data_IF_924282582846
#
_entry.id   IF_924282582846
#
_cell.length_a   1.000
_cell.length_b   1.000
_cell.length_c   1.000
_cell.angle_alpha   90.00
_cell.angle_beta   90.00
_cell.angle_gamma   90.00
#
_symmetry.space_group_name_H-M   'P 1'
#
loop_
_entity.id
_entity.type
_entity.pdbx_description
1 polymer ?
#
# COMPACT_ATOMS: atom_id res chain seq x y z
N UNK A 1 9.28 6.42 -7.50
CA UNK A 1 9.16 6.86 -8.76
C UNK A 1 8.44 5.95 -9.56
N UNK A 2 7.22 5.37 -9.15
CA UNK A 2 6.37 4.25 -9.66
C UNK A 2 5.64 4.67 -10.91
N UNK A 3 5.23 6.01 -11.37
CA UNK A 3 4.72 5.29 -12.79
C UNK A 3 5.63 5.99 -13.62
N UNK A 4 6.00 6.08 -14.84
CA UNK A 4 6.42 6.67 -16.15
C UNK A 4 6.50 7.96 -16.24
N UNK A 5 7.64 8.89 -16.79
CA UNK A 5 7.53 10.28 -16.61
C UNK A 5 6.16 10.60 -17.66
N UNK A 6 5.94 10.04 -18.57
CA UNK A 6 5.18 10.17 -19.66
C UNK A 6 5.80 11.56 -20.97
N UNK A 7 4.40 12.27 -21.51
CA UNK A 7 4.89 12.94 -22.36
C UNK A 7 3.28 14.34 -21.92
N UNK A 8 3.94 15.34 -22.15
CA UNK A 8 2.83 16.52 -22.06
C UNK A 8 1.83 16.44 -23.49
N UNK A 9 1.45 15.56 -24.63
CA UNK A 9 0.47 14.96 -25.38
C UNK A 9 -0.25 14.13 -24.52
N UNK A 10 0.44 13.03 -23.62
CA UNK A 10 -0.31 12.08 -22.64
C UNK A 10 0.72 10.89 -23.45
N UNK A 11 1.10 9.88 -22.77
CA UNK A 11 1.80 8.86 -23.23
C UNK A 11 0.49 7.66 -23.04
N UNK A 12 0.37 7.02 -24.01
CA UNK A 12 -0.97 6.18 -24.03
C UNK A 12 -0.25 4.41 -23.01
N UNK A 13 -1.28 3.99 -22.39
CA UNK A 13 -0.66 3.00 -21.95
C UNK A 13 -1.91 2.51 -21.41
N UNK A 14 -2.02 0.73 -21.15
CA UNK A 14 -3.35 0.36 -20.96
C UNK A 14 -2.76 -0.23 -19.29
N UNK A 15 -3.23 0.24 -18.46
CA UNK A 15 -3.79 -0.26 -17.22
C UNK A 15 -4.29 -1.70 -17.47
N UNK A 16 -3.37 -2.89 -16.37
CA UNK A 16 -3.87 -4.42 -16.13
C UNK A 16 -4.02 -4.66 -14.98
N UNK A 17 -5.05 -5.28 -14.62
CA UNK A 17 -5.49 -5.53 -13.35
C UNK A 17 -5.69 -7.03 -13.64
N UNK A 18 -5.40 -8.06 -12.73
CA UNK A 18 -5.91 -9.44 -12.53
C UNK A 18 -6.13 -9.82 -10.92
N UNK A 19 -7.29 -10.54 -10.74
CA UNK A 19 -7.48 -11.32 -9.52
C UNK A 19 -6.83 -12.48 -9.54
N UNK A 20 -6.24 -13.44 -9.20
CA UNK A 20 -5.80 -14.74 -8.65
C UNK A 20 -6.36 -15.61 -7.89
N UNK A 21 -6.31 -16.51 -7.63
CA UNK A 21 -6.90 -17.37 -6.58
C UNK A 21 -5.83 -17.44 -5.39
N UNK A 22 -6.38 -16.86 -4.25
CA UNK A 22 -5.44 -16.51 -2.97
C UNK A 22 -4.61 -17.78 -2.72
N UNK A 23 -5.87 -19.10 -2.40
CA UNK A 23 -4.94 -20.58 -2.54
C UNK A 23 -3.97 -20.78 -2.83
N UNK A 24 -3.76 -20.52 -3.88
CA UNK A 24 -2.79 -20.71 -5.03
C UNK A 24 -1.41 -19.90 -4.60
N UNK A 25 -1.31 -19.01 -4.42
CA UNK A 25 -0.77 -17.78 -4.13
C UNK A 25 -0.09 -17.53 -2.94
N UNK A 26 -0.53 -18.05 -1.59
CA UNK A 26 0.13 -17.78 -0.07
C UNK A 26 0.76 -18.57 -0.48
N UNK A 27 1.74 -17.95 0.84
CA UNK A 27 2.98 -18.88 1.62
C UNK A 27 2.55 -18.93 3.52
N UNK A 28 3.12 -19.53 3.78
CA UNK A 28 2.85 -20.03 5.10
C UNK A 28 4.09 -19.80 5.23
N UNK A 29 4.16 -18.59 6.28
CA UNK A 29 5.43 -18.06 7.06
C UNK A 29 4.88 -17.83 8.24
N UNK A 30 6.46 -18.08 8.97
CA UNK A 30 6.35 -18.02 10.42
C UNK A 30 6.45 -16.68 10.82
N UNK A 31 5.47 -16.01 11.86
CA UNK A 31 5.45 -15.16 12.74
C UNK A 31 6.87 -14.59 12.69
N UNK A 32 7.03 -13.65 12.01
CA UNK A 32 8.19 -12.58 11.95
C UNK A 32 7.36 -10.93 11.42
N UNK A 33 6.94 -10.37 13.30
CA UNK A 33 6.83 -9.26 13.15
C UNK A 33 7.34 -7.99 11.85
N UNK A 34 6.54 -8.31 11.12
CA UNK A 34 6.92 -7.04 9.82
C UNK A 34 7.29 -5.60 10.34
N UNK A 35 8.73 -5.53 10.82
CA UNK A 35 8.85 -3.85 10.99
C UNK A 35 9.57 -3.11 10.05
N UNK A 36 9.44 -3.82 8.40
CA UNK A 36 9.12 -3.21 7.21
C UNK A 36 8.48 -4.13 6.51
N UNK A 37 7.68 -3.82 6.29
CA UNK A 37 6.82 -4.84 4.60
C UNK A 37 6.19 -3.65 3.64
N UNK A 38 6.30 -2.39 3.20
CA UNK A 38 5.91 -1.29 2.40
C UNK A 38 6.26 -1.53 0.83
N UNK A 39 7.76 -2.45 0.86
CA UNK A 39 8.18 -2.59 -0.72
C UNK A 39 8.65 -4.24 -0.92
N UNK A 40 7.63 -4.83 -0.24
CA UNK A 40 7.98 -6.69 -0.71
C UNK A 40 7.69 -6.83 -1.93
N UNK A 41 7.09 -6.11 -2.79
CA UNK A 41 6.95 -6.65 -4.11
C UNK A 41 8.01 -6.54 -4.64
N UNK A 42 9.69 -5.89 -4.75
CA UNK A 42 10.87 -5.38 -5.03
C UNK A 42 11.61 -6.42 -4.15
N UNK A 43 11.32 -6.14 -2.76
CA UNK A 43 12.75 -6.29 -1.90
C UNK A 43 12.58 -7.36 -1.05
N UNK A 44 10.88 -8.80 -1.46
CA UNK A 44 10.58 -9.59 -0.11
C UNK A 44 10.50 -9.03 1.37
N UNK A 45 10.65 -9.51 2.25
CA UNK A 45 9.80 -9.60 3.59
C UNK A 45 10.97 -9.99 4.36
N UNK A 46 11.87 -9.31 5.01
CA UNK A 46 13.17 -9.55 5.87
C UNK A 46 12.57 -10.87 6.79
N UNK A 47 14.04 -11.73 6.87
CA UNK A 47 13.99 -12.72 7.60
C UNK A 47 13.07 -13.81 6.96
N UNK A 48 12.22 -13.38 5.84
CA UNK A 48 10.79 -14.39 5.45
C UNK A 48 10.97 -14.96 4.43
N UNK A 49 10.18 -15.73 3.53
CA UNK A 49 9.83 -15.80 2.45
C UNK A 49 9.38 -15.18 1.72
N UNK A 50 9.27 -14.61 0.61
CA UNK A 50 8.49 -13.95 -0.26
C UNK A 50 7.39 -14.45 -0.52
N UNK A 51 6.25 -13.27 0.05
CA UNK A 51 5.21 -13.07 0.26
C UNK A 51 4.28 -13.66 -0.87
N UNK A 52 4.67 -14.35 -2.51
CA UNK A 52 3.72 -14.91 -3.23
C UNK A 52 4.94 -15.61 -3.68
N UNK A 53 3.74 -17.08 -3.69
CA UNK A 53 4.45 -18.55 -4.19
C UNK A 53 4.50 -18.42 -6.17
N UNK A 54 3.90 -17.54 -6.54
CA UNK A 54 3.97 -17.19 -8.10
C UNK A 54 5.29 -16.73 -8.61
N UNK A 55 5.62 -16.73 -9.89
CA UNK A 55 6.95 -16.20 -9.91
C UNK A 55 7.05 -14.94 -10.03
N UNK A 56 8.15 -14.27 -10.31
CA UNK A 56 8.12 -12.48 -9.76
C UNK A 56 7.99 -12.22 -11.22
N UNK A 57 6.72 -11.42 -11.27
CA UNK A 57 6.27 -11.14 -13.06
C UNK A 57 4.77 -11.66 -13.54
N UNK A 58 4.58 -12.80 -12.92
CA UNK A 58 3.35 -13.18 -13.15
C UNK A 58 2.28 -11.98 -12.97
N UNK A 59 1.29 -12.35 -14.24
CA UNK A 59 1.18 -13.69 -15.53
C UNK A 59 1.87 -13.06 -16.49
N UNK A 60 2.85 -12.19 -16.63
CA UNK A 60 3.53 -11.92 -17.86
C UNK A 60 5.13 -12.06 -17.51
N UNK A 61 5.43 -13.12 -16.73
CA UNK A 61 6.76 -14.00 -16.38
C UNK A 61 7.14 -14.92 -17.99
N UNK A 62 6.17 -15.44 -18.54
CA UNK A 62 6.11 -16.23 -19.40
C UNK A 62 5.54 -15.81 -20.88
N UNK A 63 5.87 -16.31 -22.07
CA UNK A 63 5.08 -16.42 -22.88
C UNK A 63 3.88 -16.69 -23.50
N UNK A 64 2.63 -15.99 -23.65
CA UNK A 64 1.60 -16.38 -23.50
C UNK A 64 0.92 -18.03 -24.32
N UNK A 65 -0.06 -18.27 -24.65
CA UNK A 65 -0.71 -19.56 -24.81
C UNK A 65 -0.88 -19.54 -26.07
N UNK A 66 -0.70 -20.56 -26.98
CA UNK A 66 -0.48 -20.29 -28.18
C UNK A 66 -2.09 -19.70 -29.08
N UNK A 67 -1.76 -18.83 -30.09
CA UNK A 67 -2.92 -18.08 -30.25
C UNK A 67 -3.33 -16.96 -29.78
N UNK A 68 -2.15 -16.49 -28.68
CA UNK A 68 -2.45 -14.95 -27.87
C UNK A 68 -1.58 -14.26 -28.47
N UNK A 69 -1.57 -13.61 -29.19
CA UNK A 69 -0.59 -12.48 -29.94
C UNK A 69 -1.21 -11.08 -29.68
N UNK A 70 -2.25 -10.68 -28.34
CA UNK A 70 -2.09 -9.07 -27.79
C UNK A 70 -2.85 -9.38 -26.91
N UNK A 71 -3.12 -8.39 -26.08
CA UNK A 71 -3.59 -8.58 -24.49
C UNK A 71 -5.25 -8.86 -24.66
N UNK A 72 -5.88 -8.40 -25.71
CA UNK A 72 -7.48 -8.82 -25.24
C UNK A 72 -7.67 -10.34 -25.70
N UNK A 73 -6.65 -11.08 -26.33
CA UNK A 73 -6.71 -12.53 -26.51
C UNK A 73 -6.22 -12.95 -25.27
N UNK A 74 -5.18 -12.49 -24.51
CA UNK A 74 -4.79 -12.94 -23.32
C UNK A 74 -5.06 -13.31 -21.95
N UNK A 75 -6.69 -12.36 -22.10
CA UNK A 75 -7.56 -11.64 -21.12
C UNK A 75 -8.47 -13.18 -20.43
N UNK A 76 -8.38 -13.54 -19.59
CA UNK A 76 -9.36 -14.49 -18.65
C UNK A 76 -10.69 -13.57 -18.03
N UNK A 77 -11.55 -14.39 -17.69
CA UNK A 77 -12.66 -14.18 -16.85
C UNK A 77 -12.10 -13.11 -15.61
N UNK A 78 -11.57 -13.20 -14.98
CA UNK A 78 -10.53 -12.30 -13.59
C UNK A 78 -9.30 -11.18 -14.27
N UNK A 79 -9.84 -11.13 -15.31
CA UNK A 79 -8.43 -10.48 -16.11
C UNK A 79 -9.26 -8.80 -16.66
N UNK A 80 -9.15 -7.53 -16.28
CA UNK A 80 -9.41 -5.99 -17.10
C UNK A 80 -8.21 -5.51 -17.36
N UNK A 81 -8.41 -4.93 -18.50
CA UNK A 81 -7.77 -3.83 -19.21
C UNK A 81 -8.81 -2.38 -19.24
N UNK A 82 -7.72 -1.33 -18.98
CA UNK A 82 -8.37 0.01 -19.12
C UNK A 82 -7.27 0.82 -19.69
N UNK A 83 -7.57 0.90 -21.39
CA UNK A 83 -7.05 2.24 -21.76
C UNK A 83 -6.57 3.88 -21.17
N UNK A 84 -5.59 4.11 -20.29
CA UNK A 84 -5.23 5.31 -19.90
C UNK A 84 -3.86 6.15 -20.73
N UNK A 85 -4.10 7.30 -19.69
CA UNK A 85 -2.66 7.77 -20.83
C UNK A 85 -2.15 8.71 -19.41
N UNK A 86 -0.77 8.71 -19.76
CA UNK A 86 0.48 9.23 -18.60
C UNK A 86 0.42 10.53 -19.01
N UNK A 87 -0.17 11.85 -18.72
CA UNK A 87 0.63 13.43 -19.10
C UNK A 87 1.28 13.58 -18.22
N UNK A 88 2.34 14.42 -18.40
CA UNK A 88 3.78 15.09 -17.98
C UNK A 88 2.86 16.61 -17.68
N UNK A 89 3.23 17.14 -16.47
CA UNK A 89 2.96 18.55 -16.31
C UNK A 89 4.49 19.26 -16.03
N UNK A 90 5.01 20.13 -17.14
CA UNK A 90 6.39 20.47 -16.45
C UNK A 90 6.30 21.53 -15.54
N UNK A 91 6.41 21.33 -14.22
CA UNK A 91 5.90 22.39 -13.29
C UNK A 91 6.77 21.91 -12.60
N UNK A 92 7.51 22.66 -11.24
CA UNK A 92 8.26 21.99 -10.12
C UNK A 92 7.20 22.66 -8.67
N UNK A 93 6.79 21.51 -8.39
CA UNK A 93 5.65 21.89 -7.27
C UNK A 93 6.83 21.50 -5.75
N UNK A 94 6.26 22.30 -4.67
CA UNK A 94 7.46 22.29 -3.69
C UNK A 94 6.34 20.95 -2.63
N UNK A 95 6.91 20.26 -1.88
CA UNK A 95 6.19 19.62 -0.94
C UNK A 95 5.59 20.46 -0.13
N UNK A 96 3.95 19.57 -0.46
CA UNK A 96 2.86 19.86 0.86
C UNK A 96 2.89 19.79 1.97
N UNK A 97 3.30 20.75 3.04
CA UNK A 97 3.36 20.66 4.12
C UNK A 97 2.01 19.61 4.83
N UNK A 98 3.24 18.83 5.50
CA UNK A 98 2.41 17.85 6.33
C UNK A 98 1.67 18.61 7.25
N UNK A 99 0.29 18.34 6.98
CA UNK A 99 -1.07 19.28 8.33
C UNK A 99 -0.99 18.42 9.46
N UNK A 100 -0.27 19.08 10.32
CA UNK A 100 0.02 18.78 11.92
C UNK A 100 -1.80 18.46 12.00
N UNK A 101 -2.62 17.93 12.15
CA UNK A 101 -3.58 18.13 13.21
C UNK A 101 -3.02 18.43 14.35
N UNK A 102 -2.83 19.13 14.76
CA UNK A 102 -3.19 20.00 16.41
C UNK A 102 -4.22 18.99 16.71
N UNK A 103 -4.30 17.91 17.19
CA UNK A 103 -4.94 18.03 18.36
C UNK A 103 -4.69 18.11 20.02
N UNK A 104 -4.87 19.56 19.75
CA UNK A 104 -4.89 20.00 21.66
C UNK A 104 -6.00 19.08 22.14
N UNK A 105 -5.86 18.01 22.25
CA UNK A 105 -6.48 17.36 23.45
C UNK A 105 -6.65 18.34 24.41
N UNK A 106 -7.40 19.06 24.75
CA UNK A 106 -7.89 19.25 26.20
C UNK A 106 -8.18 18.22 26.95
N UNK A 107 -6.65 18.30 27.56
CA UNK A 107 -7.10 17.14 28.83
C UNK A 107 -7.47 17.81 30.32
N UNK A 108 -8.65 17.51 30.24
CA UNK A 108 -9.28 18.71 31.54
C UNK A 108 -8.36 18.16 33.05
N UNK A 109 -7.62 19.30 33.35
CA UNK A 109 -7.06 18.79 34.78
C UNK A 109 -8.33 18.30 35.70
N UNK A 110 -8.18 17.09 36.10
CA UNK A 110 -8.93 16.40 37.00
C UNK A 110 -9.06 17.42 38.30
N UNK A 111 -9.35 18.04 38.90
CA UNK A 111 -9.63 18.72 39.92
C UNK A 111 -9.66 17.48 41.20
N UNK A 112 -8.96 17.43 41.91
CA UNK A 112 -8.85 16.66 42.77
C UNK A 112 -9.27 17.74 43.62
N UNK A 113 -10.76 17.02 44.78
CA UNK A 113 -10.96 17.93 45.89
C UNK A 113 -10.45 17.68 47.37
N UNK A 114 -10.11 19.47 47.36
CA UNK A 114 -9.82 19.57 49.09
C UNK A 114 -10.51 18.78 49.78
N UNK A 115 -9.87 17.42 50.05
CA UNK A 115 -10.74 17.15 51.63
C UNK A 115 -10.35 17.89 52.95
N UNK A 116 -10.43 18.60 53.36
CA UNK A 116 -10.24 19.39 54.54
C UNK A 116 -10.90 19.38 55.31
N UNK A 117 -10.57 17.93 56.60
CA UNK A 117 -11.24 17.41 57.63
C UNK A 117 -10.97 18.11 58.47
N UNK A 118 -10.52 19.57 59.09
CA UNK A 118 -10.42 19.58 60.76
C UNK A 118 -10.81 18.96 61.35
N UNK A 119 -10.15 18.57 62.59
CA UNK A 119 -10.73 18.49 64.32
C UNK A 119 -10.66 17.08 64.70
N UNK A 120 -9.56 17.31 65.43
CA UNK A 120 -9.98 16.88 67.16
C UNK A 120 -10.79 15.97 67.90
N UNK A 121 -9.82 14.90 68.16
CA UNK A 121 -9.95 14.79 69.78
C UNK A 121 -9.20 13.44 70.38
N UNK A 122 -8.82 13.45 71.24
CA UNK A 122 -8.29 12.39 72.51
C UNK A 122 -8.57 11.15 71.98
N UNK A 123 -7.19 10.54 72.48
CA UNK A 123 -6.77 10.41 73.99
C UNK A 123 -5.16 9.58 73.98
#
# INVERSE_FOLDING_TARGET
MLIPRGSPEGLPCQLFVMVSDYEQDKVDSAQSTPTCDNASSYCGVRDSKYPDRRAMGFPFDRLPRDGAFNLAQFLTPNMAVLDTKIKFTDRIVAKRPLQANRTTQNRPTQNQPTQNRNQNRRQ
#
